data_IF_464087100530
#
_entry.id   IF_464087100530
#
_cell.length_a   1.000
_cell.length_b   1.000
_cell.length_c   1.000
_cell.angle_alpha   90.00
_cell.angle_beta   90.00
_cell.angle_gamma   90.00
#
_symmetry.space_group_name_H-M   'P 1'
#
loop_
_entity.id
_entity.type
_entity.pdbx_description
1 polymer ?
#
# COMPACT_ATOMS: atom_id res chain seq x y z
N UNK A 1 9.99 -30.60 14.71
CA UNK A 1 9.60 -29.56 14.03
C UNK A 1 10.19 -28.08 14.30
N UNK A 2 10.73 -27.58 13.79
CA UNK A 2 11.84 -26.47 14.07
C UNK A 2 11.40 -25.21 14.11
N UNK A 3 11.24 -24.42 15.28
CA UNK A 3 10.45 -22.90 15.13
C UNK A 3 11.34 -22.10 14.13
N UNK A 4 12.11 -22.31 13.46
CA UNK A 4 11.79 -21.64 11.70
C UNK A 4 11.28 -22.30 10.98
N UNK A 5 10.79 -23.24 10.29
CA UNK A 5 9.81 -23.87 9.62
C UNK A 5 8.21 -22.91 10.48
N UNK A 6 7.93 -23.29 11.62
CA UNK A 6 6.78 -22.18 11.67
C UNK A 6 6.63 -20.88 11.65
N UNK A 7 7.64 -20.50 12.00
CA UNK A 7 8.03 -19.05 11.50
C UNK A 7 7.85 -18.85 10.24
N UNK A 8 8.22 -19.29 8.97
CA UNK A 8 8.28 -19.65 7.23
C UNK A 8 6.57 -19.58 7.59
N UNK A 9 6.03 -21.09 7.65
CA UNK A 9 4.59 -21.18 7.47
C UNK A 9 3.80 -20.18 7.91
N UNK A 10 3.99 -19.29 9.23
CA UNK A 10 3.03 -18.30 9.40
C UNK A 10 3.53 -16.96 8.37
N UNK A 11 4.28 -16.76 8.16
CA UNK A 11 4.42 -15.59 7.26
C UNK A 11 3.68 -16.19 5.78
N UNK A 12 3.86 -17.02 5.42
CA UNK A 12 3.62 -17.02 3.77
C UNK A 12 1.61 -17.75 4.12
N UNK A 13 1.16 -18.32 5.16
CA UNK A 13 0.09 -18.30 5.07
C UNK A 13 -0.45 -16.43 5.42
N UNK A 14 0.49 -15.58 6.13
CA UNK A 14 0.03 -14.19 5.88
C UNK A 14 -0.21 -13.48 4.82
N UNK A 15 0.86 -13.73 3.64
CA UNK A 15 1.49 -12.96 2.42
C UNK A 15 0.26 -14.00 1.37
N UNK A 16 -0.15 -15.15 1.33
CA UNK A 16 -1.37 -15.52 0.67
C UNK A 16 -2.39 -15.70 1.52
N UNK A 17 -2.60 -14.50 2.09
CA UNK A 17 -4.18 -14.67 2.80
C UNK A 17 -4.82 -14.29 2.28
N UNK A 18 -6.28 -14.27 1.42
CA UNK A 18 -7.51 -13.64 0.94
C UNK A 18 -7.45 -11.67 1.22
N UNK A 19 -6.84 -11.56 2.31
CA UNK A 19 -6.81 -9.81 2.59
C UNK A 19 -5.49 -9.43 1.63
N UNK A 20 -4.53 -10.49 1.56
CA UNK A 20 -3.93 -9.54 1.24
C UNK A 20 -3.71 -9.30 -0.66
N UNK A 21 -4.43 -10.93 -1.32
CA UNK A 21 -4.35 -10.77 -2.40
C UNK A 21 -5.45 -10.01 -2.85
N UNK A 22 -6.38 -9.70 -2.41
CA UNK A 22 -7.51 -8.05 -2.25
C UNK A 22 -6.88 -7.37 -1.58
N UNK A 23 -5.97 -6.78 -1.25
CA UNK A 23 -5.12 -6.03 -0.95
C UNK A 23 -4.56 -4.94 -2.28
N UNK A 24 -3.45 -6.36 -2.83
CA UNK A 24 -3.12 -5.84 -4.02
C UNK A 24 -4.11 -5.31 -5.36
N UNK A 25 -5.22 -6.12 -5.75
CA UNK A 25 -5.58 -6.17 -6.74
C UNK A 25 -6.61 -4.70 -6.27
N UNK A 26 -6.92 -3.90 -4.89
CA UNK A 26 -7.21 -2.99 -4.67
C UNK A 26 -6.24 -1.47 -4.66
N UNK A 27 -4.68 -2.04 -4.91
CA UNK A 27 -3.70 -1.56 -5.26
C UNK A 27 -3.52 -1.10 -6.50
N UNK A 28 -3.60 -2.38 -7.48
CA UNK A 28 -3.70 -2.20 -8.71
C UNK A 28 -5.05 -1.31 -9.35
N UNK A 29 -6.39 -1.52 -8.83
CA UNK A 29 -6.96 -0.63 -9.05
C UNK A 29 -6.80 0.69 -9.04
N UNK A 30 -5.85 1.79 -7.42
CA UNK A 30 -5.82 2.68 -7.48
C UNK A 30 -4.48 2.96 -8.44
N UNK A 31 -3.75 1.94 -8.81
CA UNK A 31 -2.68 2.46 -10.08
C UNK A 31 -4.14 3.59 -11.19
N UNK A 32 -4.48 2.50 -11.39
CA UNK A 32 -5.73 3.26 -12.73
C UNK A 32 -6.46 4.15 -12.45
N UNK A 33 -6.89 4.29 -11.14
CA UNK A 33 -7.69 5.42 -10.39
C UNK A 33 -6.98 6.57 -10.57
N UNK A 34 -5.55 6.66 -9.93
CA UNK A 34 -4.76 7.98 -10.12
C UNK A 34 -4.03 8.32 -11.41
N UNK A 35 -4.23 7.76 -12.30
CA UNK A 35 -3.80 7.71 -13.85
C UNK A 35 -5.40 8.26 -14.46
N UNK A 36 -6.31 8.04 -14.42
CA UNK A 36 -7.48 8.42 -14.68
C UNK A 36 -7.76 9.99 -14.39
N UNK A 37 -7.48 9.87 -12.48
CA UNK A 37 -7.76 11.52 -12.23
C UNK A 37 -6.87 12.02 -12.64
N UNK A 38 -5.30 11.81 -13.18
CA UNK A 38 -4.14 12.43 -13.54
C UNK A 38 -4.52 13.06 -14.89
N UNK A 39 -5.10 12.30 -15.89
CA UNK A 39 -5.68 12.74 -17.15
C UNK A 39 -6.78 13.59 -16.84
N UNK A 40 -7.87 13.53 -16.11
CA UNK A 40 -8.89 14.10 -16.50
C UNK A 40 -8.28 15.68 -15.83
N UNK A 41 -7.65 15.87 -14.54
CA UNK A 41 -7.12 17.03 -13.82
C UNK A 41 -6.06 17.58 -14.54
N UNK A 42 -5.26 16.86 -15.46
CA UNK A 42 -4.34 17.94 -16.39
C UNK A 42 -4.59 18.23 -17.76
N UNK A 43 -5.06 16.95 -18.57
CA UNK A 43 -5.57 17.49 -20.22
C UNK A 43 -6.68 18.14 -20.25
N UNK A 44 -7.72 17.44 -18.99
CA UNK A 44 -9.37 17.75 -19.39
C UNK A 44 -9.58 19.30 -18.41
N UNK A 45 -8.79 19.49 -17.30
CA UNK A 45 -9.23 20.89 -16.50
C UNK A 45 -8.05 21.57 -16.37
N UNK A 46 -7.01 21.13 -17.19
CA UNK A 46 -5.85 22.08 -17.76
C UNK A 46 -4.75 22.65 -16.60
N UNK A 47 -5.16 21.95 -15.34
CA UNK A 47 -4.60 21.99 -14.13
C UNK A 47 -3.30 21.83 -14.11
N UNK A 48 -2.34 22.57 -13.14
CA UNK A 48 -0.57 22.39 -12.96
C UNK A 48 -0.61 20.97 -13.12
N UNK A 49 0.75 20.32 -13.38
CA UNK A 49 0.54 18.77 -13.58
C UNK A 49 1.51 18.51 -12.31
N UNK A 50 1.92 18.87 -11.06
CA UNK A 50 2.62 18.98 -10.14
C UNK A 50 1.15 18.75 -9.10
N UNK A 51 0.27 19.74 -9.55
CA UNK A 51 -1.20 19.52 -8.51
C UNK A 51 -1.60 18.64 -8.90
N UNK A 52 -2.08 18.66 -10.58
CA UNK A 52 -2.91 17.44 -10.76
C UNK A 52 -2.36 15.75 -10.28
N UNK A 53 -0.98 15.98 -10.10
CA UNK A 53 0.01 14.72 -9.58
C UNK A 53 -0.22 14.64 -7.99
N UNK A 54 -0.34 15.25 -7.55
CA UNK A 54 -1.18 15.43 -5.79
C UNK A 54 -2.33 14.61 -5.92
N UNK A 55 -3.34 15.63 -5.92
CA UNK A 55 -4.86 15.32 -6.08
C UNK A 55 -4.64 14.34 -7.09
N UNK A 56 -4.56 13.71 -7.82
CA UNK A 56 -4.96 12.16 -8.38
C UNK A 56 -4.49 11.53 -7.20
N UNK A 57 -3.26 11.61 -6.34
CA UNK A 57 -2.62 10.79 -5.79
C UNK A 57 -3.42 10.40 -4.24
N UNK A 58 -3.98 11.48 -4.12
CA UNK A 58 -5.07 11.70 -2.87
C UNK A 58 -6.75 11.00 -3.05
N UNK A 59 -6.75 11.29 -4.24
CA UNK A 59 -8.34 10.66 -4.92
C UNK A 59 -7.98 8.95 -4.84
N UNK A 60 -6.86 8.50 -5.53
CA UNK A 60 -5.86 7.18 -5.25
C UNK A 60 -6.06 6.46 -3.79
N UNK A 61 -5.75 7.16 -2.91
CA UNK A 61 -5.21 6.96 -1.51
C UNK A 61 -6.65 6.65 -0.92
N UNK A 62 -7.68 7.58 -0.98
CA UNK A 62 -9.05 7.73 -0.88
C UNK A 62 -9.87 6.01 -1.68
N UNK A 63 -9.65 6.35 -2.43
CA UNK A 63 -10.53 5.03 -3.35
C UNK A 63 -9.97 3.66 -2.87
N UNK A 64 -8.26 3.48 -2.47
CA UNK A 64 -7.75 2.26 -2.13
C UNK A 64 -8.70 2.14 -0.53
N UNK A 65 -8.66 3.22 0.09
CA UNK A 65 -9.04 3.23 1.55
C UNK A 65 -11.00 2.85 1.50
N UNK A 66 -11.47 3.23 1.14
CA UNK A 66 -12.95 2.66 0.68
C UNK A 66 -12.61 1.36 0.52
N UNK A 67 -12.52 1.12 -0.95
CA UNK A 67 -12.44 -0.37 -1.24
C UNK A 67 -11.69 -1.14 -0.16
N UNK A 68 -11.29 -1.27 0.72
CA UNK A 68 -10.17 -1.88 1.37
C UNK A 68 -11.33 -2.18 3.01
N UNK A 69 -11.76 -0.57 2.82
CA UNK A 69 -12.65 -1.19 4.34
C UNK A 69 -14.34 -1.76 4.22
N UNK A 70 -14.38 -1.58 2.66
CA UNK A 70 -15.91 -2.10 2.19
C UNK A 70 -15.93 -3.30 1.62
N UNK A 71 -14.30 -4.14 1.44
CA UNK A 71 -14.25 -5.20 0.48
C UNK A 71 -13.27 -6.16 0.78
N UNK A 72 -12.25 -5.63 1.32
CA UNK A 72 -10.83 -6.38 1.75
C UNK A 72 -11.10 -6.49 3.54
N UNK A 73 -11.53 -5.88 4.27
CA UNK A 73 -10.98 -6.11 5.50
C UNK A 73 -12.85 -5.64 5.84
N UNK A 74 -13.98 -6.26 5.20
CA UNK A 74 -15.26 -5.92 5.50
C UNK A 74 -15.34 -6.81 6.48
N UNK A 75 -14.96 -7.85 6.69
CA UNK A 75 -15.23 -8.58 7.73
C UNK A 75 -14.76 -8.92 8.90
N UNK A 76 -14.03 -7.69 9.15
CA UNK A 76 -13.24 -7.28 10.60
C UNK A 76 -14.07 -6.41 11.42
N UNK A 77 -14.27 -6.87 12.52
CA UNK A 77 -15.02 -5.90 13.53
C UNK A 77 -14.16 -5.02 13.92
N UNK A 78 -14.00 -4.00 13.44
CA UNK A 78 -12.97 -2.96 13.89
C UNK A 78 -14.02 -1.59 14.71
N UNK A 79 -13.54 -1.75 16.30
CA UNK A 79 -14.15 -0.36 17.10
C UNK A 79 -13.45 0.39 16.85
N UNK A 80 -12.50 0.90 16.09
CA UNK A 80 -12.37 2.45 15.63
C UNK A 80 -12.94 3.46 14.47
N UNK A 81 -13.07 4.49 15.10
CA UNK A 81 -14.05 5.43 14.00
C UNK A 81 -13.54 5.15 12.27
N UNK A 82 -13.81 5.71 11.83
CA UNK A 82 -13.87 5.50 10.19
C UNK A 82 -12.52 6.79 9.81
N UNK A 83 -12.55 7.84 10.43
CA UNK A 83 -11.62 8.64 10.32
C UNK A 83 -10.13 8.33 11.22
N UNK A 84 -10.80 8.05 12.66
CA UNK A 84 -9.14 7.64 12.62
C UNK A 84 -8.43 6.07 12.00
N UNK A 85 -9.05 5.37 11.52
CA UNK A 85 -8.55 4.68 10.01
C UNK A 85 -8.22 5.02 9.27
N UNK A 86 -8.90 6.32 8.59
CA UNK A 86 -8.54 7.07 7.42
C UNK A 86 -7.07 7.47 7.09
N UNK A 87 -6.76 8.42 9.10
CA UNK A 87 -5.47 8.44 9.25
C UNK A 87 -4.48 7.89 9.62
N UNK A 88 -4.86 6.39 10.00
CA UNK A 88 -3.62 5.62 9.56
C UNK A 88 -3.24 4.91 8.85
N UNK A 89 -4.37 4.85 7.62
CA UNK A 89 -4.26 4.24 6.30
C UNK A 89 -3.40 5.36 5.34
N UNK A 90 -3.20 6.79 5.82
CA UNK A 90 -2.95 7.53 5.11
C UNK A 90 -0.69 7.60 6.04
N UNK A 91 -0.89 7.77 7.70
CA UNK A 91 0.36 7.20 8.00
C UNK A 91 1.17 5.90 7.19
N UNK A 92 -0.03 5.05 7.01
CA UNK A 92 0.64 3.26 6.64
C UNK A 92 1.40 4.10 4.89
N UNK A 93 0.65 4.47 4.38
CA UNK A 93 1.24 4.86 2.48
C UNK A 93 2.19 5.60 2.84
N UNK A 94 2.37 6.47 3.61
CA UNK A 94 3.45 7.27 4.42
C UNK A 94 4.94 6.21 4.62
N UNK A 95 4.70 5.60 5.49
CA UNK A 95 5.59 4.63 5.72
C UNK A 95 5.95 3.65 4.61
N UNK A 96 4.80 3.11 4.26
CA UNK A 96 5.47 2.01 2.91
C UNK A 96 6.45 2.75 1.42
N UNK A 97 5.79 4.38 1.36
CA UNK A 97 6.74 5.40 0.46
C UNK A 97 8.19 5.12 0.78
N UNK A 98 8.55 5.41 2.59
CA UNK A 98 9.91 5.63 3.14
C UNK A 98 10.16 4.23 3.33
N UNK A 99 9.32 2.76 3.14
CA UNK A 99 10.35 1.64 3.13
C UNK A 99 11.09 1.57 1.79
N UNK A 100 10.10 1.78 1.06
CA UNK A 100 10.64 1.93 -0.80
C UNK A 100 11.65 2.34 -1.04
N UNK A 101 11.24 4.08 -0.82
CA UNK A 101 12.80 4.25 -0.84
C UNK A 101 14.41 3.95 -0.24
N UNK A 102 13.95 3.92 1.26
CA UNK A 102 15.22 3.27 1.97
C UNK A 102 15.66 2.27 1.22
N UNK A 103 14.75 0.81 0.87
CA UNK A 103 15.31 0.32 0.57
C UNK A 103 15.48 0.57 -0.72
N UNK A 104 15.37 1.27 -1.85
CA UNK A 104 16.09 1.27 -3.03
C UNK A 104 17.44 1.47 -2.64
N UNK A 105 17.22 2.88 -1.48
CA UNK A 105 18.87 3.55 -1.46
C UNK A 105 20.02 2.70 -0.74
N UNK A 106 19.29 1.40 0.21
CA UNK A 106 20.03 0.44 0.55
C UNK A 106 20.42 -0.48 -0.36
N UNK A 107 20.08 -1.12 -1.60
CA UNK A 107 20.09 -2.13 -2.61
C UNK A 107 21.15 -1.96 -3.55
N UNK A 108 20.94 -0.30 -4.29
CA UNK A 108 21.59 0.54 -4.99
C UNK A 108 22.79 0.55 -4.47
N UNK A 109 22.86 1.47 -3.62
CA UNK A 109 24.08 2.29 -2.93
C UNK A 109 25.36 1.13 -2.04
N UNK A 110 24.21 0.39 -1.37
CA UNK A 110 25.44 -0.86 -0.86
C UNK A 110 25.62 -1.83 -1.40
N UNK A 111 24.47 -2.70 -1.65
CA UNK A 111 24.27 -3.67 -2.40
C UNK A 111 24.85 -3.57 -3.85
N UNK A 112 25.05 -2.36 -4.53
CA UNK A 112 24.65 -2.13 -5.84
C UNK A 112 24.37 -3.07 -6.97
N UNK A 113 22.83 -3.35 -6.82
CA UNK A 113 22.11 -3.87 -7.69
C UNK A 113 21.53 -3.30 -8.45
N UNK A 114 21.67 -3.70 -9.66
CA UNK A 114 20.57 -2.91 -10.74
C UNK A 114 19.35 -2.42 -10.03
N UNK A 115 19.40 -0.70 -10.61
CA UNK A 115 18.67 -0.35 -10.54
C UNK A 115 17.28 -0.71 -10.42
N UNK A 116 16.68 -1.13 -11.76
CA UNK A 116 15.44 -1.71 -12.11
C UNK A 116 15.42 -2.40 -11.12
N UNK A 117 16.24 -3.44 -10.86
CA UNK A 117 16.05 -4.84 -10.11
C UNK A 117 15.66 -4.14 -8.47
N UNK A 118 16.26 -3.75 -8.40
CA UNK A 118 16.69 -2.58 -6.68
C UNK A 118 14.88 -2.25 -7.02
N UNK A 119 14.18 -1.48 -7.65
CA UNK A 119 13.36 -0.90 -7.90
C UNK A 119 12.23 -2.07 -7.74
N UNK A 120 12.02 -2.99 -8.21
CA UNK A 120 11.24 -3.97 -8.30
C UNK A 120 10.90 -4.75 -7.18
N UNK A 121 11.97 -4.46 -6.07
CA UNK A 121 12.26 -5.07 -5.14
C UNK A 121 11.47 -4.63 -4.00
N UNK A 122 12.15 -3.39 -3.73
CA UNK A 122 12.05 -2.28 -2.91
C UNK A 122 10.36 -1.38 -3.06
N UNK A 123 9.54 -1.77 -3.85
CA UNK A 123 8.18 -1.76 -4.58
C UNK A 123 7.47 -2.83 -3.69
N UNK A 124 8.19 -4.20 -3.76
CA UNK A 124 7.23 -5.34 -3.01
C UNK A 124 7.56 -5.00 -1.51
N UNK A 125 8.58 -4.83 -1.18
CA UNK A 125 8.59 -4.51 0.24
C UNK A 125 7.98 -3.19 1.06
N UNK A 126 7.52 -2.33 0.08
CA UNK A 126 6.81 -1.46 0.47
C UNK A 126 5.44 -1.39 0.33
N UNK A 127 5.06 -2.43 -0.10
CA UNK A 127 3.79 -2.93 -0.82
C UNK A 127 3.78 -4.13 0.52
N UNK A 128 4.41 -5.11 1.47
CA UNK A 128 4.41 -5.41 2.41
C UNK A 128 3.90 -4.32 3.78
N UNK A 129 4.96 -3.98 4.02
CA UNK A 129 4.41 -3.06 4.98
C UNK A 129 3.28 -1.89 4.80
N UNK A 130 3.09 -1.43 3.62
CA UNK A 130 1.78 -1.16 3.08
C UNK A 130 0.48 -2.53 4.16
N UNK A 131 0.56 -3.26 3.82
CA UNK A 131 -0.34 -4.67 3.95
C UNK A 131 -0.45 -4.48 5.78
N UNK A 132 0.86 -4.99 6.38
CA UNK A 132 0.86 -5.56 7.33
C UNK A 132 0.41 -4.20 8.51
N UNK A 133 1.10 -3.28 8.18
CA UNK A 133 0.49 -1.71 8.77
C UNK A 133 -1.16 -1.99 8.26
N UNK A 134 -1.64 -1.76 7.48
CA UNK A 134 -3.29 -1.44 7.49
C UNK A 134 -3.74 -3.05 8.39
N UNK A 135 -3.19 -4.04 7.95
CA UNK A 135 -4.04 -4.98 9.19
C UNK A 135 -3.71 -5.12 10.15
N UNK A 136 -2.38 -4.69 11.11
CA UNK A 136 -2.28 -4.55 11.83
C UNK A 136 -3.07 -3.47 12.73
N UNK A 137 -2.65 -2.44 12.29
CA UNK A 137 -3.47 -0.83 12.81
C UNK A 137 -4.33 -0.52 12.60
N UNK A 138 -4.91 0.00 11.11
CA UNK A 138 -5.98 0.84 10.31
C UNK A 138 -7.48 -0.35 10.71
N UNK A 139 -6.89 -1.60 10.47
CA UNK A 139 -8.22 -2.87 10.44
C UNK A 139 -8.07 -3.81 11.43
N UNK A 140 -7.14 -3.56 12.34
CA UNK A 140 -7.14 -4.20 14.04
C UNK A 140 -8.94 -4.81 14.54
N UNK A 141 -9.03 -6.20 15.17
CA UNK A 141 -9.87 -7.18 15.72
C UNK A 141 -9.93 -7.08 17.11
N UNK A 142 -9.04 -5.80 17.20
CA UNK A 142 -9.15 -6.16 18.91
C UNK A 142 -10.08 -4.96 19.93
#
# INVERSE_FOLDING_TARGET
MNNVLRLISKILRRVFSPEFIKFNIVGGVGILVNMAAYIVLKDWLQVYYMISGALATEVAIINNFILNDLWTFRNRNTKMSIWLRAGLFHLSRLLGMGVTLGALYVLVDFFKLNDLLAYLISIGLGVLANFYTSDIYVWSQR
#
